data_IF_224522650781
#
_entry.id   IF_224522650781
#
_cell.length_a   1.000
_cell.length_b   1.000
_cell.length_c   1.000
_cell.angle_alpha   90.00
_cell.angle_beta   90.00
_cell.angle_gamma   90.00
#
_symmetry.space_group_name_H-M   'P 1'
#
loop_
_entity.id
_entity.type
_entity.pdbx_description
1 polymer ?
#
# COMPACT_ATOMS: atom_id res chain seq x y z
N UNK A 1 8.50 -9.49 -0.82
CA UNK A 1 8.63 -8.64 0.05
C UNK A 1 7.99 -7.10 -0.02
N UNK A 2 7.64 -6.50 0.74
CA UNK A 2 7.84 -4.38 0.76
C UNK A 2 8.57 -4.19 1.29
N UNK A 3 9.35 -3.51 0.82
CA UNK A 3 10.86 -2.63 1.93
C UNK A 3 9.65 -2.05 3.31
N UNK A 4 8.58 -1.69 2.60
CA UNK A 4 7.48 -1.24 3.81
C UNK A 4 6.54 -2.62 3.78
N UNK A 5 6.78 -3.43 4.72
CA UNK A 5 6.16 -4.73 5.07
C UNK A 5 5.47 -4.11 6.50
N UNK A 6 4.44 -4.00 6.54
CA UNK A 6 3.48 -3.37 7.59
C UNK A 6 3.73 -5.00 8.22
N UNK A 7 4.31 -5.99 9.21
CA UNK A 7 3.76 -6.56 9.65
C UNK A 7 3.05 -5.91 10.85
N UNK A 8 1.80 -5.99 11.71
CA UNK A 8 0.77 -5.35 11.82
C UNK A 8 1.70 -5.10 13.79
N UNK A 9 1.79 -3.85 13.70
CA UNK A 9 1.99 -3.46 15.15
C UNK A 9 0.54 -3.27 15.43
N UNK A 10 0.08 -3.86 16.87
CA UNK A 10 -0.80 -4.46 18.05
C UNK A 10 -0.89 -3.50 18.36
N UNK A 11 -1.38 -2.36 18.18
CA UNK A 11 -1.73 -1.21 19.15
C UNK A 11 -2.32 -1.58 20.16
N UNK A 12 -1.31 -1.42 21.54
CA UNK A 12 -2.70 -1.78 22.75
C UNK A 12 -3.36 -0.83 22.88
N UNK A 13 -4.78 -1.23 23.21
CA UNK A 13 -5.90 -0.39 23.11
C UNK A 13 -5.35 0.04 24.90
N UNK A 14 -4.68 1.45 25.45
CA UNK A 14 -5.77 1.59 26.83
C UNK A 14 -5.04 3.31 26.54
N UNK A 15 -6.59 3.58 27.07
CA UNK A 15 -6.50 4.99 27.97
C UNK A 15 -6.02 6.33 26.94
N UNK A 16 -7.47 6.51 26.18
CA UNK A 16 -7.55 7.88 25.89
C UNK A 16 -9.12 8.15 26.15
N UNK A 17 -9.97 8.22 27.20
CA UNK A 17 -11.07 8.54 28.12
C UNK A 17 -11.30 9.62 28.25
N UNK A 18 -12.13 10.70 27.85
CA UNK A 18 -12.88 11.46 28.19
C UNK A 18 -12.34 13.11 28.22
N UNK A 19 -13.03 13.78 27.94
CA UNK A 19 -13.07 15.55 27.98
C UNK A 19 -13.06 16.27 26.52
N UNK A 20 -13.85 16.37 25.91
CA UNK A 20 -15.17 17.33 26.39
C UNK A 20 -16.42 17.28 25.71
N UNK A 21 -17.00 17.27 26.93
CA UNK A 21 -18.81 17.69 26.35
C UNK A 21 -18.61 19.05 27.04
N UNK A 22 -19.23 20.02 26.47
CA UNK A 22 -19.70 21.34 26.91
C UNK A 22 -19.88 22.37 26.14
N UNK A 23 -20.73 22.18 25.00
CA UNK A 23 -21.23 23.68 24.79
C UNK A 23 -22.94 23.27 24.56
N UNK A 24 -23.71 23.33 25.15
CA UNK A 24 -24.97 23.51 25.68
C UNK A 24 -25.22 24.81 25.03
N UNK A 25 -26.42 24.94 24.02
CA UNK A 25 -27.50 26.01 24.41
C UNK A 25 -27.03 27.88 23.79
N UNK A 26 -27.71 28.17 22.58
CA UNK A 26 -28.12 29.56 22.33
C UNK A 26 -28.98 29.74 21.31
N UNK A 27 -30.18 29.63 21.14
CA UNK A 27 -30.58 30.48 20.04
C UNK A 27 -30.89 31.04 18.98
N UNK A 28 -31.20 30.50 17.87
CA UNK A 28 -32.03 32.01 16.78
C UNK A 28 -32.82 31.23 15.49
N UNK A 29 -33.89 31.42 15.36
CA UNK A 29 -34.71 30.79 14.29
C UNK A 29 -34.52 31.98 13.28
N UNK A 30 -34.23 31.18 11.80
CA UNK A 30 -33.97 32.14 10.81
C UNK A 30 -34.46 31.07 9.75
N UNK A 31 -36.06 31.64 9.76
CA UNK A 31 -36.83 31.27 8.46
C UNK A 31 -36.27 32.00 7.23
N UNK A 32 -35.11 31.70 6.46
CA UNK A 32 -35.13 32.43 5.04
C UNK A 32 -36.19 31.60 3.82
N UNK A 33 -37.08 31.63 3.26
CA UNK A 33 -37.99 30.92 2.16
C UNK A 33 -37.33 31.34 1.09
N UNK A 34 -36.11 31.11 0.47
CA UNK A 34 -35.69 31.41 -0.39
C UNK A 34 -36.51 30.40 -1.95
N UNK A 35 -37.55 30.69 -2.01
CA UNK A 35 -38.63 30.12 -3.54
C UNK A 35 -37.49 31.07 -5.16
N UNK A 36 -37.13 29.86 -4.87
CA UNK A 36 -35.69 29.06 -6.26
C UNK A 36 -36.06 28.47 -7.00
N UNK A 37 -37.01 28.02 -7.77
CA UNK A 37 -37.27 26.70 -9.17
C UNK A 37 -36.59 25.87 -8.71
N UNK A 38 -37.00 24.86 -9.08
CA UNK A 38 -37.53 23.35 -9.14
C UNK A 38 -37.13 23.37 -10.24
N UNK A 39 -35.38 23.00 -10.27
CA UNK A 39 -35.03 22.32 -11.52
C UNK A 39 -35.46 20.97 -11.62
N UNK A 40 -36.47 20.30 -12.54
CA UNK A 40 -36.48 19.13 -12.32
C UNK A 40 -35.55 18.39 -13.16
N UNK A 41 -33.92 18.58 -12.96
CA UNK A 41 -33.35 17.44 -13.63
C UNK A 41 -32.76 16.25 -12.09
N UNK A 42 -33.40 15.11 -12.89
CA UNK A 42 -33.48 13.82 -12.10
C UNK A 42 -32.11 13.73 -11.31
N UNK A 43 -31.84 13.83 -10.19
CA UNK A 43 -30.86 13.50 -9.43
C UNK A 43 -30.57 11.85 -9.41
N UNK A 44 -30.21 11.35 -10.23
CA UNK A 44 -29.38 9.65 -10.54
C UNK A 44 -28.46 9.81 -9.21
N UNK A 45 -28.94 9.23 -8.29
CA UNK A 45 -28.09 9.27 -6.62
C UNK A 45 -26.89 7.71 -7.32
N UNK A 46 -25.91 7.69 -7.76
CA UNK A 46 -25.19 6.26 -7.78
C UNK A 46 -24.85 6.01 -6.24
N UNK A 47 -25.83 5.10 -5.89
CA UNK A 47 -24.95 4.47 -4.87
C UNK A 47 -24.67 3.37 -4.75
N UNK A 48 -23.13 3.25 -5.32
CA UNK A 48 -22.72 1.83 -5.57
C UNK A 48 -21.82 2.04 -4.16
N UNK A 49 -21.46 0.49 -3.40
CA UNK A 49 -20.43 0.22 -2.66
C UNK A 49 -19.12 -0.05 -3.40
N UNK A 50 -17.94 0.61 -2.82
CA UNK A 50 -17.12 0.40 -3.76
C UNK A 50 -16.05 -1.18 -2.89
N UNK A 51 -16.22 -1.72 -4.24
CA UNK A 51 -15.24 -3.33 -4.61
C UNK A 51 -13.98 -3.39 -3.60
N UNK A 52 -13.59 -4.34 -2.80
CA UNK A 52 -12.63 -4.70 -2.44
C UNK A 52 -11.54 -4.50 -3.38
N UNK A 53 -11.37 -4.91 -4.70
CA UNK A 53 -11.03 -4.62 -5.86
C UNK A 53 -11.02 -3.43 -6.09
N UNK A 54 -10.89 -2.76 -5.87
CA UNK A 54 -10.80 -1.04 -6.01
C UNK A 54 -9.96 -0.97 -5.06
N UNK A 55 -10.02 -0.85 -4.28
CA UNK A 55 -8.97 -0.14 -2.51
C UNK A 55 -7.94 -1.21 -2.82
N UNK A 56 -7.64 -2.60 -3.39
CA UNK A 56 -6.60 -3.02 -3.95
C UNK A 56 -5.79 -2.43 -5.19
N UNK A 57 -6.83 -1.92 -6.06
CA UNK A 57 -5.77 -0.98 -7.02
C UNK A 57 -5.71 0.46 -6.94
N UNK A 58 -6.04 0.87 -6.09
CA UNK A 58 -5.59 2.04 -5.19
C UNK A 58 -4.34 1.89 -4.64
N UNK A 59 -4.38 0.95 -3.98
CA UNK A 59 -3.03 0.81 -2.50
C UNK A 59 -1.80 0.22 -4.16
N UNK A 60 -2.48 -0.94 -5.11
CA UNK A 60 -1.36 -0.82 -5.84
C UNK A 60 -0.73 0.19 -6.98
N UNK A 61 -1.55 1.37 -6.80
CA UNK A 61 -1.45 2.62 -7.35
C UNK A 61 -0.01 3.30 -6.67
N UNK A 62 -0.48 3.63 -5.51
CA UNK A 62 0.03 4.32 -4.52
C UNK A 62 1.41 3.85 -4.38
N UNK A 63 1.58 2.39 -4.22
CA UNK A 63 2.86 1.59 -4.10
C UNK A 63 3.60 1.85 -5.36
N UNK A 64 3.20 2.45 -6.68
CA UNK A 64 3.88 2.79 -7.57
C UNK A 64 4.73 4.18 -7.37
N UNK A 65 3.69 4.41 -7.09
CA UNK A 65 3.82 6.10 -7.20
C UNK A 65 5.18 6.52 -6.09
N UNK A 66 4.81 5.76 -4.90
CA UNK A 66 5.83 5.71 -3.99
C UNK A 66 7.15 5.81 -4.38
N UNK A 67 7.36 4.14 -4.98
CA UNK A 67 8.86 4.00 -5.10
C UNK A 67 9.05 4.52 -6.85
N UNK A 68 8.67 5.07 -7.43
CA UNK A 68 8.96 5.74 -8.39
C UNK A 68 9.68 6.77 -8.34
N UNK A 69 9.11 7.88 -7.30
CA UNK A 69 9.40 8.96 -7.02
C UNK A 69 10.54 8.30 -6.02
N UNK A 70 10.61 7.95 -4.95
CA UNK A 70 11.92 7.12 -4.19
C UNK A 70 12.83 6.31 -5.11
N UNK A 71 12.75 6.09 -6.49
CA UNK A 71 13.71 5.22 -7.05
C UNK A 71 14.19 6.98 -7.95
N UNK A 72 14.16 7.97 -7.82
CA UNK A 72 14.31 9.08 -8.38
C UNK A 72 15.27 9.47 -7.71
N UNK A 73 15.20 9.80 -6.54
CA UNK A 73 16.34 10.19 -5.65
C UNK A 73 17.37 8.77 -4.60
N UNK A 74 17.15 7.22 -5.09
CA UNK A 74 18.27 6.39 -4.90
C UNK A 74 18.85 6.54 -6.02
N UNK A 75 20.38 6.86 -5.45
CA UNK A 75 21.68 6.96 -6.03
C UNK A 75 22.17 5.40 -6.06
N UNK A 76 21.86 4.38 -4.99
CA UNK A 76 22.10 3.27 -5.25
C UNK A 76 21.10 2.48 -6.21
N UNK A 77 21.65 1.86 -7.72
CA UNK A 77 20.47 0.97 -8.43
C UNK A 77 20.16 -0.13 -7.64
N UNK A 78 20.96 -0.80 -6.93
CA UNK A 78 20.95 -2.09 -6.14
C UNK A 78 19.53 -1.81 -5.14
N UNK A 79 19.17 -0.58 -4.99
CA UNK A 79 18.14 -0.77 -3.89
C UNK A 79 17.01 0.05 -4.46
N UNK A 80 16.91 0.72 -5.87
CA UNK A 80 15.91 0.73 -6.21
C UNK A 80 14.98 -0.26 -7.00
N UNK A 81 13.60 -0.06 -6.60
CA UNK A 81 12.05 -1.24 -6.73
C UNK A 81 11.60 -1.22 -7.96
N UNK A 82 11.68 -2.59 -8.68
CA UNK A 82 10.86 -2.18 -9.98
C UNK A 82 9.57 -3.22 -9.84
N UNK A 83 8.53 -2.72 -10.28
CA UNK A 83 7.48 -3.08 -10.16
C UNK A 83 6.97 -3.80 -11.57
N UNK A 84 6.93 -5.06 -11.88
CA UNK A 84 6.42 -5.68 -12.66
C UNK A 84 5.45 -6.71 -12.59
N UNK A 85 4.62 -7.06 -13.64
CA UNK A 85 3.11 -8.16 -13.31
C UNK A 85 4.16 -9.57 -13.81
N UNK A 86 3.70 -10.44 -13.08
CA UNK A 86 5.22 -11.80 -13.25
C UNK A 86 4.03 -12.64 -12.91
N UNK A 87 3.94 -13.98 -13.53
CA UNK A 87 2.71 -14.84 -13.70
C UNK A 87 3.61 -15.76 -12.96
N UNK A 88 2.83 -16.93 -11.55
CA UNK A 88 2.93 -18.45 -11.51
C UNK A 88 3.49 -19.13 -12.59
N UNK A 89 4.72 -19.73 -12.61
CA UNK A 89 4.68 -20.89 -13.30
C UNK A 89 4.01 -21.88 -13.49
N UNK A 90 3.42 -21.81 -14.52
CA UNK A 90 1.75 -22.98 -15.22
C UNK A 90 0.75 -22.39 -15.14
N UNK A 91 0.64 -20.85 -14.49
CA UNK A 91 -0.51 -20.31 -14.39
C UNK A 91 -0.47 -18.95 -15.19
N UNK A 92 -1.60 -18.48 -16.01
CA UNK A 92 -1.84 -17.34 -16.81
C UNK A 92 -2.45 -16.45 -15.63
N UNK A 93 -2.28 -16.32 -14.50
CA UNK A 93 -2.30 -15.58 -13.84
C UNK A 93 -1.23 -14.69 -13.05
N UNK A 94 -1.52 -13.23 -13.87
CA UNK A 94 -0.26 -12.30 -13.53
C UNK A 94 -0.75 -11.26 -12.32
N UNK A 95 0.14 -11.50 -11.49
CA UNK A 95 0.48 -11.04 -9.97
C UNK A 95 1.40 -9.70 -10.22
N UNK A 96 1.12 -8.50 -9.78
CA UNK A 96 1.90 -7.06 -9.90
C UNK A 96 3.01 -7.73 -8.55
N UNK A 97 4.18 -7.90 -8.64
CA UNK A 97 5.23 -8.06 -7.51
C UNK A 97 6.48 -6.52 -7.20
N UNK A 98 6.60 -5.98 -6.78
CA UNK A 98 7.25 -4.78 -6.67
C UNK A 98 8.89 -5.45 -5.73
N UNK A 99 9.99 -5.67 -6.23
CA UNK A 99 11.07 -5.83 -5.51
C UNK A 99 11.88 -5.20 -5.84
N UNK A 100 13.04 -4.74 -5.15
CA UNK A 100 14.06 -4.44 -5.47
C UNK A 100 15.54 -5.16 -6.08
N UNK A 101 16.22 -4.45 -7.14
CA UNK A 101 17.28 -5.18 -7.49
C UNK A 101 17.77 -6.15 -7.14
N UNK A 102 18.48 -6.17 -5.96
CA UNK A 102 19.29 -6.92 -5.02
C UNK A 102 18.83 -8.35 -4.96
N UNK A 103 17.43 -8.15 -4.62
CA UNK A 103 16.44 -9.63 -4.51
C UNK A 103 15.95 -10.08 -5.74
N UNK A 104 15.62 -9.26 -6.93
CA UNK A 104 15.82 -10.24 -8.75
C UNK A 104 17.60 -10.42 -9.17
N UNK A 105 18.52 -9.95 -8.45
CA UNK A 105 19.70 -10.76 -8.89
C UNK A 105 20.03 -11.43 -7.88
N UNK A 106 19.37 -11.90 -6.97
CA UNK A 106 19.43 -12.92 -6.17
C UNK A 106 18.88 -14.68 -6.38
N UNK A 107 17.75 -13.63 -6.84
CA UNK A 107 16.97 -14.85 -7.67
C UNK A 107 17.18 -15.41 -8.80
N UNK A 108 17.37 -14.46 -9.94
CA UNK A 108 18.76 -15.09 -10.92
C UNK A 108 19.79 -15.61 -10.76
N UNK A 109 20.55 -15.37 -9.58
CA UNK A 109 21.59 -16.31 -9.30
C UNK A 109 21.32 -17.34 -8.78
N UNK A 110 20.60 -17.97 -8.08
CA UNK A 110 20.18 -18.71 -7.17
C UNK A 110 19.29 -19.80 -8.37
N UNK A 111 18.58 -19.25 -9.52
CA UNK A 111 18.11 -19.91 -10.72
C UNK A 111 19.10 -20.52 -11.11
N UNK A 112 19.81 -19.40 -12.03
CA UNK A 112 21.13 -20.25 -12.48
C UNK A 112 21.80 -21.20 -11.71
N UNK A 113 22.51 -21.11 -10.51
CA UNK A 113 22.78 -22.17 -9.68
C UNK A 113 22.10 -23.55 -9.68
N UNK A 114 20.67 -23.93 -9.31
CA UNK A 114 19.95 -24.66 -9.28
C UNK A 114 19.54 -24.92 -11.15
N UNK A 115 19.82 -24.57 -11.69
CA UNK A 115 19.99 -25.07 -13.19
C UNK A 115 21.26 -25.66 -13.30
N UNK A 116 22.49 -25.17 -12.84
CA UNK A 116 23.85 -25.94 -12.85
C UNK A 116 24.00 -27.13 -12.05
N UNK A 117 23.53 -27.32 -10.92
CA UNK A 117 23.07 -28.00 -9.78
C UNK A 117 22.23 -29.72 -10.13
N UNK A 118 21.10 -29.16 -10.92
CA UNK A 118 20.41 -30.09 -11.52
C UNK A 118 19.02 -29.80 -9.89
N UNK A 119 19.03 -29.61 -9.66
CA UNK A 119 18.32 -29.14 -7.99
C UNK A 119 16.70 -27.93 -8.61
N UNK A 120 16.02 -27.56 -7.60
CA UNK A 120 14.51 -26.67 -7.63
C UNK A 120 15.82 -25.55 -7.36
N UNK A 121 15.03 -24.73 -8.11
CA UNK A 121 15.14 -22.96 -7.92
C UNK A 121 14.48 -22.77 -6.50
N UNK A 122 15.13 -21.32 -5.75
CA UNK A 122 14.59 -21.26 -5.11
C UNK A 122 13.67 -20.78 -4.65
N UNK A 123 12.57 -20.33 -3.87
CA UNK A 123 11.22 -19.68 -3.66
C UNK A 123 11.53 -18.21 -3.02
N UNK A 124 11.08 -17.25 -3.72
CA UNK A 124 11.18 -15.69 -3.66
C UNK A 124 10.93 -15.73 -1.94
N UNK A 125 10.52 -16.78 -1.23
CA UNK A 125 10.45 -16.41 0.55
C UNK A 125 12.24 -16.88 0.45
N UNK A 126 12.41 -17.80 0.44
CA UNK A 126 13.70 -18.32 0.53
C UNK A 126 14.97 -17.73 0.22
N UNK A 127 14.90 -16.63 -1.33
CA UNK A 127 15.64 -15.65 -1.65
C UNK A 127 15.70 -14.65 -0.75
N UNK A 128 14.71 -13.95 0.00
CA UNK A 128 14.29 -12.92 0.62
C UNK A 128 14.82 -13.26 2.26
N UNK A 129 15.17 -14.15 2.34
CA UNK A 129 15.57 -14.84 3.72
C UNK A 129 17.52 -14.57 3.74
N UNK A 130 17.55 -14.46 2.30
CA UNK A 130 19.37 -14.65 2.40
C UNK A 130 19.89 -13.24 1.71
N UNK A 131 18.82 -12.39 1.18
CA UNK A 131 19.44 -10.83 1.25
C UNK A 131 19.03 -10.42 2.52
N UNK A 132 19.01 -10.28 3.71
CA UNK A 132 18.60 -9.95 5.19
C UNK A 132 19.20 -8.32 5.52
N UNK A 133 20.74 -8.73 5.19
CA UNK A 133 21.59 -7.23 5.31
C UNK A 133 21.03 -6.17 3.81
N UNK A 134 21.40 -7.01 2.62
CA UNK A 134 21.02 -5.44 1.81
C UNK A 134 19.21 -5.25 1.80
N UNK A 135 18.32 -6.06 2.51
CA UNK A 135 17.33 -5.57 2.72
C UNK A 135 17.37 -3.92 3.90
N UNK A 136 18.62 -4.19 4.87
CA UNK A 136 18.12 -3.39 6.14
C UNK A 136 19.05 -2.29 5.49
N UNK A 137 20.23 -2.05 4.77
CA UNK A 137 20.99 -1.46 4.00
C UNK A 137 19.65 -0.86 3.26
N UNK A 138 18.64 -0.98 1.94
CA UNK A 138 17.97 -0.61 1.38
C UNK A 138 16.74 0.40 2.41
N UNK A 139 16.54 -0.24 3.33
CA UNK A 139 15.63 0.39 4.61
C UNK A 139 15.92 1.61 4.51
N UNK A 140 17.46 1.47 5.39
CA UNK A 140 18.31 2.70 5.73
C UNK A 140 18.72 3.78 4.47
N UNK A 141 18.60 3.43 3.56
CA UNK A 141 18.86 4.51 2.38
C UNK A 141 17.62 5.02 1.25
N UNK A 142 16.59 3.88 1.97
CA UNK A 142 15.20 4.43 1.58
C UNK A 142 14.91 5.96 2.72
N UNK A 143 14.66 5.35 3.97
CA UNK A 143 14.54 6.49 4.78
C UNK A 143 15.10 7.55 5.02
N UNK A 144 16.36 7.19 4.93
CA UNK A 144 17.26 8.79 4.81
C UNK A 144 16.97 9.71 3.15
N UNK A 145 16.64 8.97 2.32
CA UNK A 145 15.84 9.33 1.24
C UNK A 145 14.38 10.43 1.44
N UNK A 146 13.32 9.62 2.17
CA UNK A 146 12.67 10.17 2.92
C UNK A 146 12.41 11.46 3.66
N UNK A 147 12.95 10.98 5.16
CA UNK A 147 13.31 12.30 5.34
C UNK A 147 13.83 13.77 5.21
N UNK A 148 14.82 13.64 3.77
CA UNK A 148 14.92 14.52 3.13
C UNK A 148 13.63 14.99 2.09
N UNK A 149 13.03 14.63 1.76
CA UNK A 149 12.13 14.87 0.99
C UNK A 149 10.60 14.83 1.56
N UNK A 150 10.01 15.89 2.36
CA UNK A 150 9.03 15.85 2.81
C UNK A 150 7.44 15.27 1.77
N UNK A 151 7.73 15.32 0.62
CA UNK A 151 6.74 15.50 -0.53
C UNK A 151 6.74 13.67 -0.77
N UNK A 152 7.87 13.13 -0.33
CA UNK A 152 8.02 11.23 -0.32
C UNK A 152 7.07 10.87 0.54
N UNK A 153 7.04 11.54 1.80
CA UNK A 153 6.30 11.64 3.38
C UNK A 153 4.86 11.53 2.72
N UNK A 154 4.26 12.53 2.22
CA UNK A 154 2.88 12.63 2.01
C UNK A 154 2.43 10.61 1.40
N UNK A 155 3.50 10.83 0.15
CA UNK A 155 3.47 9.36 -0.66
C UNK A 155 3.41 8.39 0.18
N UNK A 156 4.33 8.08 1.18
CA UNK A 156 4.31 7.07 2.14
C UNK A 156 2.87 7.11 2.85
N UNK A 157 2.56 7.90 3.55
CA UNK A 157 1.25 8.11 4.39
C UNK A 157 -0.02 7.96 3.26
N UNK A 158 0.09 8.29 1.81
CA UNK A 158 -0.83 7.94 1.17
C UNK A 158 -0.71 6.47 0.70
N UNK A 159 0.46 5.69 0.78
CA UNK A 159 0.57 4.54 0.40
C UNK A 159 0.25 3.70 1.85
N UNK A 160 0.56 4.00 3.02
CA UNK A 160 0.03 3.17 4.53
C UNK A 160 -1.98 3.17 4.49
N UNK A 161 -2.03 4.39 4.15
CA UNK A 161 -3.64 4.78 4.41
C UNK A 161 -4.60 3.85 2.83
N UNK A 162 -4.02 4.03 2.13
CA UNK A 162 -4.34 2.75 1.22
C UNK A 162 -3.93 1.63 1.45
N UNK A 163 -3.49 0.45 2.23
CA UNK A 163 -2.89 -0.44 2.43
C UNK A 163 -4.27 -0.65 3.25
N UNK A 164 -4.37 0.28 4.49
CA UNK A 164 -5.37 -0.09 5.63
C UNK A 164 -6.94 -0.06 5.12
N UNK A 165 -6.65 0.81 4.11
CA UNK A 165 -8.35 1.09 3.70
C UNK A 165 -8.40 -0.59 3.05
N UNK A 166 -7.40 -1.27 1.94
CA UNK A 166 -7.36 -2.65 1.35
C UNK A 166 -7.76 -3.43 2.54
N UNK A 167 -7.12 -3.44 3.51
CA UNK A 167 -7.09 -4.56 4.79
C UNK A 167 -8.69 -4.28 4.89
N UNK A 168 -9.16 -3.12 5.39
CA UNK A 168 -10.31 -3.40 5.60
C UNK A 168 -11.64 -3.92 5.12
N UNK A 169 -11.40 -3.48 3.76
CA UNK A 169 -12.37 -3.47 2.95
C UNK A 169 -12.68 -5.49 2.85
N UNK A 170 -11.03 -5.89 2.51
CA UNK A 170 -11.05 -7.34 2.46
C UNK A 170 -11.38 -8.02 3.75
N UNK A 171 -11.16 -7.72 5.21
CA UNK A 171 -12.20 -8.11 6.21
C UNK A 171 -13.70 -8.05 5.91
N UNK A 172 -13.88 -6.79 5.41
CA UNK A 172 -15.46 -6.48 5.50
C UNK A 172 -16.10 -7.86 4.32
N UNK A 173 -15.53 -8.10 3.42
CA UNK A 173 -15.81 -8.87 2.35
C UNK A 173 -16.06 -10.29 2.97
N UNK A 174 -15.21 -10.74 3.74
CA UNK A 174 -15.24 -11.96 4.46
C UNK A 174 -16.05 -12.20 5.10
N UNK A 175 -16.01 -11.36 6.01
CA UNK A 175 -17.05 -10.97 7.04
C UNK A 175 -18.90 -11.35 6.75
N UNK A 176 -19.13 -10.07 5.35
CA UNK A 176 -20.34 -10.76 5.02
C UNK A 176 -20.90 -11.78 4.42
N UNK A 177 -19.31 -12.54 3.98
CA UNK A 177 -19.61 -14.19 3.47
C UNK A 177 -20.37 -15.07 4.85
N UNK A 178 -19.70 -14.91 6.13
CA UNK A 178 -20.11 -16.16 7.14
C UNK A 178 -21.30 -15.04 7.95
#
# INVERSE_FOLDING_TARGET
>A
MRIFSYKGTEMKKHSLLMIVALFSSGLAIGQQQNSGKEDYGERIEVRGKKTPMYFYSAMQQAEIDLYDQVNKQLKDDRYKVSCQRESQIGTNLKQKRCLPNFVRARMAFETQKARESGGPPLTLEQVEALVGKERQEAMNAVAKVIERNPELLELLVKYQSSVAAWEKSKAEEVAARN
#
